data_IF_940184260954
#
_entry.id   IF_940184260954
#
_cell.length_a   1.000
_cell.length_b   1.000
_cell.length_c   1.000
_cell.angle_alpha   90.00
_cell.angle_beta   90.00
_cell.angle_gamma   90.00
#
_symmetry.space_group_name_H-M   'P 1'
#
loop_
_entity.id
_entity.type
_entity.pdbx_description
1 polymer ?
#
# COMPACT_ATOMS: atom_id res chain seq x y z
N UNK A 1 -11.17 3.72 -1.91
CA UNK A 1 -11.43 3.18 -2.41
C UNK A 1 -9.84 2.44 -3.14
N UNK A 2 -9.30 3.11 -3.78
CA UNK A 2 -7.53 2.89 -3.97
C UNK A 2 -6.47 3.56 -3.86
N UNK A 3 -5.55 3.36 -3.05
CA UNK A 3 -4.09 4.76 -2.86
C UNK A 3 -2.98 3.95 -3.91
N UNK A 4 -2.35 4.51 -4.92
CA UNK A 4 -1.51 4.24 -5.60
C UNK A 4 -0.08 5.14 -4.89
N UNK A 5 0.98 4.57 -4.41
CA UNK A 5 1.98 4.40 -4.47
C UNK A 5 3.24 4.15 -5.23
N UNK A 6 3.85 5.53 -5.76
CA UNK A 6 5.41 4.88 -6.46
C UNK A 6 6.31 5.83 -6.18
N UNK A 7 7.45 4.73 -5.49
CA UNK A 7 8.68 5.25 -4.79
C UNK A 7 10.06 4.75 -5.67
N UNK A 8 10.98 5.69 -4.92
CA UNK A 8 12.23 5.19 -4.69
C UNK A 8 12.78 4.71 -3.10
N UNK A 9 12.18 3.44 -2.90
CA UNK A 9 12.77 3.13 -1.66
C UNK A 9 13.48 2.06 -1.19
N UNK A 10 14.97 2.42 -0.93
CA UNK A 10 15.84 1.78 -0.61
C UNK A 10 16.00 0.81 0.42
N UNK A 11 16.55 -0.17 -0.29
CA UNK A 11 16.47 -1.99 0.85
C UNK A 11 16.63 -1.66 2.08
N UNK A 12 17.41 -0.53 2.97
CA UNK A 12 17.93 -0.34 4.36
C UNK A 12 16.59 0.01 4.86
N UNK A 13 15.69 0.52 4.25
CA UNK A 13 14.32 0.75 4.86
C UNK A 13 13.37 0.02 4.31
N UNK A 14 13.09 -1.14 3.88
CA UNK A 14 12.40 -2.05 3.13
C UNK A 14 11.66 -2.77 4.33
N UNK A 15 11.57 -2.71 5.34
CA UNK A 15 10.61 -2.96 6.69
C UNK A 15 9.70 -2.00 6.76
N UNK A 16 9.55 -0.60 6.90
CA UNK A 16 9.27 0.77 6.79
C UNK A 16 7.95 0.74 5.99
N UNK A 17 8.59 0.45 4.50
CA UNK A 17 7.90 0.17 3.27
C UNK A 17 7.05 -0.70 3.02
N UNK A 18 7.25 -2.12 3.48
CA UNK A 18 5.95 -3.46 3.63
C UNK A 18 5.12 -2.84 4.80
N UNK A 19 5.32 -2.22 6.01
CA UNK A 19 4.57 -2.08 6.83
C UNK A 19 3.20 -0.80 6.91
N UNK A 20 4.47 0.18 6.32
CA UNK A 20 3.37 1.23 6.02
C UNK A 20 2.43 1.47 4.85
N UNK A 21 2.56 0.56 3.59
CA UNK A 21 1.34 -0.19 3.13
C UNK A 21 0.18 -0.85 3.86
N UNK A 22 0.65 -2.00 4.26
CA UNK A 22 -0.23 -2.81 4.97
C UNK A 22 -1.49 -1.07 5.82
N UNK A 23 -0.79 -0.34 6.44
CA UNK A 23 -1.23 -0.13 7.61
C UNK A 23 -1.76 0.79 6.79
N UNK A 24 -1.50 1.96 5.66
CA UNK A 24 -2.35 2.72 4.67
C UNK A 24 -3.80 2.03 4.41
N UNK A 25 -3.83 0.45 3.95
CA UNK A 25 -4.60 0.12 3.35
C UNK A 25 -5.64 0.03 4.80
N UNK A 26 -5.38 -0.64 6.01
CA UNK A 26 -6.40 -0.71 7.32
C UNK A 26 -6.58 0.42 7.46
N UNK A 27 -6.39 1.36 7.86
CA UNK A 27 -6.49 2.78 8.52
C UNK A 27 -7.88 3.31 7.25
N UNK A 28 -7.62 3.02 6.40
CA UNK A 28 -8.50 4.02 5.48
C UNK A 28 -9.24 2.97 4.83
N UNK A 29 -9.52 1.58 5.20
CA UNK A 29 -10.02 0.66 4.51
C UNK A 29 -9.96 0.85 2.86
N UNK A 30 -9.08 0.85 2.24
CA UNK A 30 -9.13 1.01 0.97
C UNK A 30 -7.75 0.08 0.62
N UNK A 31 -7.57 -0.33 -0.92
CA UNK A 31 -7.02 -0.76 -1.46
C UNK A 31 -6.23 -0.17 -1.15
N UNK A 32 -4.86 -0.43 -1.45
CA UNK A 32 -3.38 0.17 -1.45
C UNK A 32 -2.63 -0.97 -2.27
N UNK A 33 -1.62 -0.02 -3.61
CA UNK A 33 -0.95 -0.60 -4.60
C UNK A 33 0.66 0.35 -4.31
N UNK A 34 1.43 -0.74 -4.13
CA UNK A 34 3.16 -0.02 -3.89
C UNK A 34 3.77 -0.19 -4.99
N UNK A 35 3.74 0.44 -5.69
CA UNK A 35 5.22 0.00 -6.61
C UNK A 35 6.62 0.79 -6.68
N UNK A 36 7.42 -0.04 -6.22
CA UNK A 36 8.84 0.23 -5.75
C UNK A 36 9.83 -0.51 -6.78
N UNK A 37 10.95 0.56 -7.19
CA UNK A 37 11.90 -0.14 -7.98
C UNK A 37 13.10 -1.41 -7.68
N UNK A 38 13.22 -1.94 -8.69
CA UNK A 38 14.45 -3.00 -7.72
C UNK A 38 16.13 -2.57 -9.01
N UNK A 39 16.84 -3.22 -8.15
CA UNK A 39 18.53 -2.97 -9.01
C UNK A 39 18.85 -1.79 -8.32
N UNK A 40 19.78 -1.36 -8.72
CA UNK A 40 21.00 -0.77 -8.35
C UNK A 40 20.96 0.75 -9.06
N UNK A 41 20.90 2.29 -7.90
CA UNK A 41 21.30 3.13 -8.74
C UNK A 41 22.57 3.77 -9.33
N UNK A 42 22.83 4.89 -9.70
CA UNK A 42 23.97 5.69 -9.92
C UNK A 42 24.94 5.75 -9.16
N UNK A 43 24.38 5.90 -7.39
CA UNK A 43 25.08 6.14 -6.42
C UNK A 43 25.33 4.51 -5.36
N UNK A 44 25.17 3.59 -6.40
CA UNK A 44 25.40 2.40 -5.25
C UNK A 44 23.93 2.12 -4.42
N UNK A 45 23.12 2.14 -4.22
CA UNK A 45 22.07 2.32 -3.43
C UNK A 45 21.26 1.10 -4.22
N UNK A 46 20.98 0.07 -3.75
CA UNK A 46 20.39 -0.92 -3.67
C UNK A 46 18.66 -1.29 -3.27
N UNK A 47 18.05 -1.54 -4.44
CA UNK A 47 16.65 -1.38 -3.88
C UNK A 47 16.00 -3.18 -4.50
N UNK A 48 15.25 -3.62 -2.92
CA UNK A 48 14.74 -5.25 -3.48
C UNK A 48 13.48 -4.63 -4.36
N UNK A 49 12.64 -3.55 -4.04
CA UNK A 49 11.50 -3.52 -4.71
C UNK A 49 9.90 -3.55 -3.60
N UNK A 50 10.11 -5.25 -3.17
CA UNK A 50 8.72 -5.64 -2.40
C UNK A 50 7.44 -4.72 -3.16
N UNK A 51 7.15 -4.38 -4.12
CA UNK A 51 6.35 -3.83 -4.75
C UNK A 51 4.46 -4.67 -4.13
N UNK A 52 3.45 -4.30 -3.58
CA UNK A 52 2.23 -5.29 -3.23
C UNK A 52 1.25 -4.78 -3.59
N UNK A 53 0.35 -5.27 -3.96
CA UNK A 53 -1.41 -5.27 -3.81
C UNK A 53 -1.22 -5.37 -2.22
N UNK A 54 -2.26 -4.74 -1.59
CA UNK A 54 -3.24 -4.39 -0.40
C UNK A 54 -4.20 -4.86 -0.25
N UNK A 55 -5.05 -5.64 0.85
CA UNK A 55 -6.51 -5.55 0.31
C UNK A 55 -6.77 -4.40 1.43
N UNK A 56 -8.15 -4.05 1.73
CA UNK A 56 -8.65 -3.46 2.72
C UNK A 56 -8.36 -3.69 4.35
N UNK A 57 -8.39 -5.06 4.55
CA UNK A 57 -8.15 -5.76 5.77
C UNK A 57 -6.77 -5.82 6.12
N UNK A 58 -5.57 -5.47 5.28
CA UNK A 58 -3.66 -5.52 5.18
C UNK A 58 -3.58 -7.05 5.14
N UNK A 59 -4.23 -7.63 4.13
CA UNK A 59 -3.26 -8.91 3.54
C UNK A 59 -2.92 -8.64 2.13
N UNK A 60 -1.71 -8.44 2.51
CA UNK A 60 -0.74 -8.29 0.92
C UNK A 60 -0.18 -9.18 0.18
N UNK A 61 -0.20 -9.19 -1.31
CA UNK A 61 0.28 -10.01 -1.51
C UNK A 61 1.43 -9.24 -2.53
N UNK A 62 2.59 -9.73 -2.41
CA UNK A 62 3.71 -9.00 -1.89
C UNK A 62 4.39 -9.50 -3.07
N UNK A 63 5.36 -8.90 -4.20
CA UNK A 63 6.58 -9.81 -5.02
C UNK A 63 7.75 -9.88 -4.61
N UNK A 64 8.37 -10.86 -5.04
CA UNK A 64 9.42 -11.40 -5.04
C UNK A 64 10.51 -10.24 -5.17
N UNK A 65 11.64 -9.85 -4.39
CA UNK A 65 12.58 -9.44 -3.96
C UNK A 65 13.44 -9.13 -4.81
N UNK A 66 13.78 -8.41 -5.06
CA UNK A 66 15.18 -8.39 -6.41
C UNK A 66 14.84 -8.61 -7.24
N UNK A 67 13.98 -8.64 -8.36
CA UNK A 67 13.20 -9.45 -9.43
C UNK A 67 12.36 -8.64 -10.07
N UNK A 68 12.79 -7.83 -11.43
CA UNK A 68 11.79 -7.66 -12.19
C UNK A 68 10.50 -8.65 -12.62
N UNK A 69 9.56 -8.03 -12.54
CA UNK A 69 8.04 -8.71 -12.71
C UNK A 69 6.89 -7.96 -12.86
N UNK A 70 6.03 -8.59 -12.74
CA UNK A 70 4.47 -7.73 -13.30
C UNK A 70 3.73 -8.62 -12.65
N UNK A 71 2.56 -7.52 -11.39
CA UNK A 71 1.91 -8.19 -10.90
C UNK A 71 0.49 -8.27 -11.15
N UNK A 72 -0.28 -9.37 -11.54
CA UNK A 72 -1.64 -8.66 -12.12
C UNK A 72 -2.47 -9.05 -10.43
N UNK A 73 -3.62 -7.91 -10.16
CA UNK A 73 -4.60 -8.38 -9.02
C UNK A 73 -5.57 -7.61 -9.37
N UNK A 74 -6.33 -8.04 -8.78
CA UNK A 74 -7.80 -7.68 -8.77
C UNK A 74 -8.75 -6.82 -7.73
N UNK A 75 -9.19 -5.82 -8.14
CA UNK A 75 -9.94 -5.05 -7.09
C UNK A 75 -11.57 -4.83 -6.98
N UNK A 76 -11.55 -5.82 -6.26
CA UNK A 76 -13.34 -5.78 -5.69
C UNK A 76 -14.19 -4.57 -5.24
N UNK A 77 -14.81 -3.71 -5.96
CA UNK A 77 -15.65 -3.23 -5.20
C UNK A 77 -17.01 -2.96 -4.50
N UNK A 78 -17.35 -4.53 -4.82
CA UNK A 78 -18.55 -4.73 -4.27
C UNK A 78 -17.86 -5.28 -2.90
N UNK A 79 -17.32 -6.15 -2.23
CA UNK A 79 -15.79 -6.63 -1.40
C UNK A 79 -15.74 -5.16 -0.66
N UNK A 80 -15.18 -4.05 -1.23
CA UNK A 80 -15.16 -3.00 -0.55
C UNK A 80 -16.20 -2.54 0.01
N UNK A 81 -16.81 -2.29 -0.62
CA UNK A 81 -18.53 -1.56 0.15
C UNK A 81 -19.18 -2.32 0.64
N UNK A 82 -19.04 -3.68 0.90
CA UNK A 82 -19.39 -4.42 2.03
C UNK A 82 -18.67 -4.49 3.12
N UNK A 83 -17.66 -4.30 2.96
CA UNK A 83 -16.72 -4.11 4.07
C UNK A 83 -16.61 -3.48 5.20
N UNK A 84 -16.62 -1.74 4.37
CA UNK A 84 -17.20 -0.78 5.03
C UNK A 84 -17.96 -0.26 5.60
N UNK A 85 -19.67 -0.89 4.94
CA UNK A 85 -20.95 -1.11 5.48
C UNK A 85 -20.59 -1.83 6.60
N UNK A 86 -20.09 -2.83 7.06
CA UNK A 86 -20.04 -3.94 7.74
C UNK A 86 -19.07 -2.84 9.20
N UNK A 87 -18.28 -2.43 8.94
CA UNK A 87 -17.28 -2.09 9.61
C UNK A 87 -17.02 -0.31 9.46
N UNK A 88 -18.07 0.23 9.80
CA UNK A 88 -17.98 1.79 9.09
C UNK A 88 -17.36 2.97 9.78
N UNK A 89 -15.79 2.55 10.04
CA UNK A 89 -14.91 3.44 10.73
C UNK A 89 -14.80 4.76 10.61
N UNK A 90 -14.80 5.18 9.50
CA UNK A 90 -15.25 6.68 8.92
C UNK A 90 -15.94 7.55 9.34
N UNK A 91 -16.98 6.78 9.90
CA UNK A 91 -18.06 7.47 10.64
C UNK A 91 -18.03 8.02 12.42
N UNK A 92 -17.23 7.54 12.50
CA UNK A 92 -15.84 7.60 13.99
C UNK A 92 -15.00 8.92 13.80
N UNK A 93 -14.74 9.37 12.61
CA UNK A 93 -14.13 10.73 12.45
C UNK A 93 -14.86 11.82 12.82
N UNK A 94 -13.82 12.39 13.79
CA UNK A 94 -14.66 13.60 14.41
C UNK A 94 -15.07 14.66 13.12
N UNK A 95 -15.78 15.91 13.21
CA UNK A 95 -15.90 16.61 12.48
C UNK A 95 -15.26 18.22 13.14
N UNK A 96 -13.99 18.81 12.08
CA UNK A 96 -13.51 20.02 12.06
C UNK A 96 -13.25 20.78 11.40
N UNK A 97 -13.05 21.82 11.40
CA UNK A 97 -12.01 22.88 11.17
C UNK A 97 -10.86 23.20 11.20
N UNK A 98 -9.96 23.39 10.38
CA UNK A 98 -8.69 24.26 10.54
C UNK A 98 -8.76 25.88 10.17
N UNK A 99 -8.45 27.05 11.42
CA UNK A 99 -8.45 27.90 11.25
C UNK A 99 -6.76 28.52 10.53
N UNK A 100 -6.57 28.79 9.21
CA UNK A 100 -5.54 29.49 8.71
C UNK A 100 -5.42 31.15 8.63
#
# INVERSE_FOLDING_TARGET
DALLYVANWPEPRRYPWSQLLIARAIENQSYVIGVNRVGMDGKGHHYTGDSASVDPRGDADVMKASKEDVLHTVLHREALDDFRAKFPVAMDADDFGLML
#
